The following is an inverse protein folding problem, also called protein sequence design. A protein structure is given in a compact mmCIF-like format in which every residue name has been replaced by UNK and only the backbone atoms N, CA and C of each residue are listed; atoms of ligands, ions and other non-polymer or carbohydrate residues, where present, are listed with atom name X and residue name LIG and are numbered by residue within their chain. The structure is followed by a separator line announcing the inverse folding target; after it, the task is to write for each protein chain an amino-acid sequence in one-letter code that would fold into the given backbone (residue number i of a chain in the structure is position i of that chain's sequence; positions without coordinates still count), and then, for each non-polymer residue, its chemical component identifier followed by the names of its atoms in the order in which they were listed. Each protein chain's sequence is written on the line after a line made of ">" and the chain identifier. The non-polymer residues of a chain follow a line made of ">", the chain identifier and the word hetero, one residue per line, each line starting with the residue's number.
data_IF_593661057710
#
_entry.id   IF_593661057710
#
_cell.length_a   1.000
_cell.length_b   1.000
_cell.length_c   1.000
_cell.angle_alpha   90.00
_cell.angle_beta   90.00
_cell.angle_gamma   90.00
#
_symmetry.space_group_name_H-M   'P 1'
#
loop_
_entity.id
_entity.type
_entity.pdbx_description
1 polymer ?
#
# COMPACT_ATOMS: atom_id res chain seq x y z
N UNK A 1 18.24 -14.18 -10.75
CA UNK A 1 16.83 -14.78 -11.40
C UNK A 1 15.81 -14.49 -10.14
N UNK A 2 14.13 -13.80 -10.02
CA UNK A 2 13.54 -13.77 -9.08
C UNK A 2 12.34 -14.71 -9.38
N UNK A 3 12.29 -15.37 -10.21
CA UNK A 3 11.59 -16.39 -10.34
C UNK A 3 11.69 -17.70 -9.61
N UNK A 4 10.93 -18.46 -8.84
CA UNK A 4 10.90 -19.37 -8.09
C UNK A 4 10.87 -21.06 -8.95
N UNK A 5 10.26 -20.66 -10.16
CA UNK A 5 9.96 -22.19 -10.75
C UNK A 5 10.97 -22.24 -12.01
N UNK A 6 12.18 -21.41 -11.56
CA UNK A 6 12.98 -21.08 -12.84
C UNK A 6 14.23 -21.40 -11.70
N UNK A 7 14.40 -21.86 -10.47
CA UNK A 7 15.47 -21.73 -9.16
C UNK A 7 15.97 -20.19 -8.82
N UNK A 8 15.38 -19.05 -9.63
CA UNK A 8 16.00 -17.95 -8.67
C UNK A 8 15.00 -17.96 -7.58
N UNK A 9 15.31 -16.82 -6.80
CA UNK A 9 14.95 -16.48 -5.31
C UNK A 9 14.14 -15.24 -5.55
N UNK A 10 12.86 -15.42 -4.58
CA UNK A 10 12.23 -14.77 -4.46
C UNK A 10 11.70 -14.72 -2.91
N UNK A 11 11.10 -13.13 -2.29
CA UNK A 11 10.81 -13.30 -1.10
C UNK A 11 9.02 -14.34 -1.04
N UNK A 12 9.25 -15.47 0.20
CA UNK A 12 7.59 -16.02 0.30
C UNK A 12 6.53 -15.47 0.86
N UNK A 13 7.01 -14.44 1.82
CA UNK A 13 5.82 -13.84 2.67
C UNK A 13 6.92 -11.83 2.98
N UNK A 14 6.12 -11.30 2.86
CA UNK A 14 6.60 -9.77 3.90
C UNK A 14 5.60 -9.79 4.77
N UNK A 15 6.47 -9.32 5.91
CA UNK A 15 5.31 -8.21 6.87
C UNK A 15 6.22 -7.01 7.23
N UNK A 16 5.13 -6.18 7.02
CA UNK A 16 4.98 -4.29 7.38
C UNK A 16 4.98 -4.78 9.06
N UNK A 17 5.80 -3.64 9.90
CA UNK A 17 4.93 -3.37 11.34
C UNK A 17 4.87 -1.89 11.25
N UNK A 18 3.93 -1.03 11.62
CA UNK A 18 3.74 0.09 11.48
C UNK A 18 4.18 0.36 13.18
N UNK A 19 5.33 1.82 13.17
CA UNK A 19 6.11 2.30 14.36
C UNK A 19 5.48 3.68 14.85
N UNK A 20 4.40 3.71 14.30
CA UNK A 20 3.83 5.23 14.29
C UNK A 20 2.18 5.02 13.87
N UNK A 21 1.41 5.97 14.56
CA UNK A 21 0.29 6.24 14.07
C UNK A 21 0.15 7.18 12.89
N UNK A 22 -0.45 7.38 12.01
CA UNK A 22 -0.86 7.88 10.99
C UNK A 22 -2.53 8.43 10.58
N UNK A 23 -2.94 9.63 11.23
CA UNK A 23 -4.30 10.02 10.64
C UNK A 23 -4.80 9.73 9.23
N UNK A 24 -5.98 8.78 9.81
CA UNK A 24 -6.75 8.17 8.27
C UNK A 24 -7.10 9.06 7.12
N UNK A 25 -7.26 10.84 7.48
CA UNK A 25 -7.53 12.06 6.51
C UNK A 25 -6.05 12.44 6.42
N UNK A 26 -4.41 11.54 6.61
CA UNK A 26 -3.35 12.31 6.06
C UNK A 26 -2.75 11.22 5.34
N UNK A 27 -3.53 10.22 4.81
CA UNK A 27 -3.22 8.90 4.10
C UNK A 27 -1.92 8.25 4.50
N UNK A 28 -1.26 7.83 3.97
CA UNK A 28 0.06 7.11 4.34
C UNK A 28 0.09 5.69 3.97
N UNK A 29 -1.44 5.40 3.68
CA UNK A 29 -1.72 3.52 3.82
C UNK A 29 -0.47 2.83 2.80
N UNK A 30 -1.14 1.60 3.25
CA UNK A 30 -0.27 0.73 2.69
C UNK A 30 -1.29 0.06 1.35
N UNK A 31 -1.37 0.75 0.52
CA UNK A 31 -2.32 -0.22 -0.84
C UNK A 31 -1.90 -1.11 -1.87
N UNK A 32 -3.10 -2.24 -2.04
CA UNK A 32 -2.85 -3.43 -2.38
C UNK A 32 -3.89 -2.81 -3.78
N UNK A 33 -3.54 -2.74 -4.88
CA UNK A 33 -4.41 -2.13 -6.46
C UNK A 33 -4.71 -3.24 -6.66
N UNK A 34 -4.38 -4.48 -6.68
CA UNK A 34 -4.14 -5.55 -7.33
C UNK A 34 -4.73 -6.69 -6.38
N UNK A 35 -5.30 -6.54 -5.19
CA UNK A 35 -6.59 -7.23 -4.72
C UNK A 35 -7.57 -7.11 -4.46
N UNK A 36 -8.56 -8.04 -3.90
CA UNK A 36 -9.73 -8.09 -3.94
C UNK A 36 -9.84 -6.97 -3.26
N UNK A 37 -11.38 -5.73 -3.53
CA UNK A 37 -11.90 -5.11 -2.44
C UNK A 37 -12.60 -6.17 -1.51
N UNK A 38 -11.79 -6.11 -0.36
CA UNK A 38 -12.59 -6.47 1.00
C UNK A 38 -13.46 -5.63 2.06
N UNK A 39 -12.71 -4.37 1.61
CA UNK A 39 -13.09 -3.41 2.49
C UNK A 39 -14.24 -2.36 1.75
N UNK A 40 -15.04 -1.78 2.08
CA UNK A 40 -15.66 -0.61 1.64
C UNK A 40 -15.14 0.60 1.22
N UNK A 41 -15.19 1.18 0.07
CA UNK A 41 -14.27 2.25 -0.60
C UNK A 41 -14.37 3.06 0.86
N UNK A 42 -13.24 4.08 0.67
CA UNK A 42 -12.79 4.78 2.00
C UNK A 42 -13.31 6.06 1.30
N UNK A 43 -13.78 6.79 1.96
CA UNK A 43 -14.09 8.65 1.48
C UNK A 43 -12.67 9.72 1.15
N UNK A 44 -12.58 9.36 -0.11
CA UNK A 44 -11.61 10.89 -0.18
C UNK A 44 -11.71 11.65 0.54
N UNK A 45 -10.67 12.53 1.79
CA UNK A 45 -10.54 13.38 1.42
C UNK A 45 -10.83 14.93 0.41
N UNK A 46 -11.88 15.83 1.37
CA UNK A 46 -11.82 16.89 0.03
C UNK A 46 -10.63 17.46 -0.12
N UNK A 47 -10.18 18.14 -1.48
CA UNK A 47 -8.82 18.46 -1.47
C UNK A 47 -7.80 17.72 -1.41
N UNK A 48 -7.63 16.26 -0.70
CA UNK A 48 -6.48 15.04 -1.11
C UNK A 48 -5.85 15.23 -2.40
N UNK A 49 -6.63 15.30 -3.37
CA UNK A 49 -5.92 15.87 -4.79
C UNK A 49 -4.99 17.01 -5.13
N UNK A 50 -5.25 18.04 -4.51
CA UNK A 50 -5.10 19.27 -4.95
C UNK A 50 -3.82 19.43 -4.24
N UNK A 51 -3.07 18.30 -3.93
CA UNK A 51 -1.75 18.32 -3.16
C UNK A 51 -1.04 17.99 -4.28
N UNK A 52 -1.45 17.50 -5.41
CA UNK A 52 -0.48 16.51 -6.15
C UNK A 52 -0.85 17.21 -7.76
N UNK A 53 0.24 17.38 -8.41
CA UNK A 53 0.05 17.79 -9.81
C UNK A 53 -1.19 17.00 -10.30
N UNK A 54 -2.01 17.30 -11.20
CA UNK A 54 -2.91 16.09 -11.74
C UNK A 54 -2.33 15.43 -13.02
N UNK A 55 -2.31 14.05 -12.87
CA UNK A 55 -1.80 13.12 -13.71
C UNK A 55 -0.09 12.41 -13.17
N UNK A 56 0.19 13.18 -11.84
CA UNK A 56 1.57 13.08 -11.27
C UNK A 56 1.07 11.07 -10.77
N UNK A 57 2.15 10.45 -10.84
CA UNK A 57 2.21 9.01 -10.28
C UNK A 57 1.31 9.20 -8.66
N UNK A 58 1.60 10.58 -7.75
CA UNK A 58 1.33 10.87 -6.60
C UNK A 58 -0.58 11.03 -6.38
N UNK A 59 -1.05 11.61 -7.73
CA UNK A 59 -2.49 12.11 -7.85
C UNK A 59 -3.17 10.81 -7.68
N UNK A 60 -2.43 9.92 -9.32
CA UNK A 60 -3.02 8.57 -9.71
C UNK A 60 -3.31 7.18 -8.27
N UNK A 61 -2.30 7.47 -7.87
CA UNK A 61 -2.11 6.32 -6.60
C UNK A 61 -2.88 7.08 -5.43
N UNK A 62 -3.12 8.43 -4.72
CA UNK A 62 -4.07 8.58 -4.26
C UNK A 62 -5.69 8.52 -4.56
N UNK A 63 -5.84 7.93 -5.73
CA UNK A 63 -6.86 7.36 -5.70
C UNK A 63 -7.05 5.97 -6.18
N UNK A 64 -6.18 5.37 -6.04
CA UNK A 64 -5.64 3.60 -5.81
C UNK A 64 -6.29 3.39 -4.35
N UNK A 65 -5.17 4.15 -3.37
CA UNK A 65 -5.37 3.89 -2.01
C UNK A 65 -6.44 3.87 -0.97
N UNK A 66 -7.60 5.01 -1.91
CA UNK A 66 -9.03 5.07 -1.37
C UNK A 66 -9.91 4.01 -2.19
N UNK A 67 -9.89 3.68 -3.55
CA UNK A 67 -10.66 3.19 -3.70
C UNK A 67 -10.16 1.30 -4.06
N UNK A 68 -8.97 0.56 -3.65
CA UNK A 68 -8.53 -0.23 -3.19
C UNK A 68 -8.77 -0.74 -1.74
N UNK A 69 -8.28 -2.32 -2.19
CA UNK A 69 -7.42 -2.47 -0.41
C UNK A 69 -6.44 -1.98 -0.16
N UNK A 70 -6.58 -1.31 1.21
CA UNK A 70 -5.71 -0.41 2.16
C UNK A 70 -5.34 -0.28 3.90
N UNK A 71 -4.22 -0.69 3.56
CA UNK A 71 -3.89 -1.10 5.42
C UNK A 71 -3.64 0.19 6.12
N UNK A 72 -4.49 0.98 7.00
CA UNK A 72 -3.79 1.97 7.81
C UNK A 72 -2.83 1.93 8.39
N UNK A 73 -1.72 2.68 8.79
CA UNK A 73 -0.89 2.50 9.70
C UNK A 73 -1.42 3.05 11.22
N UNK A 74 -1.23 1.66 11.65
CA UNK A 74 -1.48 2.15 13.47
C UNK A 74 -0.71 1.51 13.97
N UNK A 75 0.02 1.99 14.97
CA UNK A 75 1.24 1.84 15.91
C UNK A 75 0.84 0.19 16.72
N UNK A 76 1.76 -0.07 16.48
CA UNK A 76 1.90 -1.56 17.08
C UNK A 76 1.28 -2.79 16.13
N UNK A 77 0.44 -2.22 15.00
CA UNK A 77 -0.46 -3.13 13.95
C UNK A 77 0.79 -3.66 12.62
N UNK A 78 0.53 -5.04 12.36
CA UNK A 78 1.55 -5.11 11.46
C UNK A 78 0.45 -5.89 9.73
N UNK A 79 0.86 -5.71 8.40
CA UNK A 79 0.31 -6.30 7.57
C UNK A 79 1.23 -7.44 6.82
N UNK A 80 0.34 -8.46 6.67
CA UNK A 80 1.78 -10.21 6.57
C UNK A 80 0.90 -10.43 5.17
N UNK A 81 1.30 -10.39 3.67
CA UNK A 81 0.96 -11.21 3.09
C UNK A 81 2.06 -11.70 2.29
N UNK A 82 1.87 -12.61 1.23
CA UNK A 82 2.64 -13.51 0.57
C UNK A 82 2.77 -13.39 -0.58
N UNK A 83 4.21 -13.08 -0.97
CA UNK A 83 4.42 -12.40 -2.47
C UNK A 83 4.28 -13.32 -3.55
N UNK A 84 4.72 -15.09 -3.25
CA UNK A 84 4.38 -15.99 -3.59
C UNK A 84 2.88 -16.71 -3.71
N UNK A 85 2.03 -17.78 -3.97
CA UNK A 85 1.38 -18.62 -4.50
C UNK A 85 1.55 -20.51 -3.94
N UNK A 86 1.13 -20.75 -3.10
CA UNK A 86 1.82 -22.20 -2.69
C UNK A 86 2.49 -23.21 -3.88
N UNK A 87 2.18 -22.52 -5.55
CA UNK A 87 2.43 -23.57 -6.23
C UNK A 87 3.86 -22.54 -6.73
N UNK A 88 4.46 -21.72 -6.29
CA UNK A 88 6.04 -20.75 -6.23
C UNK A 88 5.90 -19.33 -7.44
N UNK A 89 4.29 -19.54 -8.06
CA UNK A 89 3.97 -18.13 -9.06
C UNK A 89 3.87 -16.93 -8.15
N UNK A 90 4.58 -15.86 -8.36
CA UNK A 90 4.51 -14.38 -8.33
C UNK A 90 2.50 -13.98 -7.63
N UNK A 91 2.85 -13.90 -6.92
CA UNK A 91 0.88 -13.63 -6.25
C UNK A 91 0.83 -11.99 -6.80
N UNK A 92 -0.20 -11.83 -8.25
CA UNK A 92 -0.59 -10.75 -8.52
C UNK A 92 -1.26 -9.64 -7.45
N UNK A 93 -1.59 -10.16 -6.24
CA UNK A 93 -2.72 -9.52 -5.46
C UNK A 93 -1.38 -8.96 -4.53
N UNK A 94 -0.28 -9.47 -4.56
CA UNK A 94 0.51 -9.12 -3.78
C UNK A 94 1.36 -7.90 -4.04
N UNK A 95 0.92 -7.09 -4.74
CA UNK A 95 1.41 -5.74 -5.84
C UNK A 95 1.06 -4.77 -4.69
N UNK A 96 2.25 -4.10 -3.70
CA UNK A 96 1.47 -3.02 -3.10
C UNK A 96 2.08 -2.07 -3.55
N UNK A 97 2.02 -0.80 -2.52
CA UNK A 97 2.59 0.30 -2.38
C UNK A 97 2.30 1.11 -0.95
N UNK A 98 3.46 2.23 -1.01
CA UNK A 98 2.80 3.46 0.13
C UNK A 98 2.24 4.86 -0.43
N UNK A 99 0.78 5.02 0.07
CA UNK A 99 0.47 5.76 -0.12
C UNK A 99 0.83 7.16 0.24
N UNK A 100 0.43 8.70 -0.85
CA UNK A 100 1.07 9.53 -0.25
C UNK A 100 0.69 10.20 0.86
N UNK A 101 1.69 10.67 1.80
CA UNK A 101 1.20 11.78 3.18
C UNK A 101 0.03 12.58 2.36
N UNK A 102 -0.86 13.17 3.07
CA UNK A 102 -1.73 14.13 2.43
C UNK A 102 -1.57 15.32 3.71
N UNK A 103 -1.49 16.77 3.33
CA UNK A 103 -1.23 17.54 4.32
C UNK A 103 0.88 18.00 4.70
N UNK A 104 1.77 16.96 3.85
CA UNK A 104 2.60 17.42 3.54
C UNK A 104 3.77 17.47 4.71
N UNK A 105 3.45 16.60 5.66
CA UNK A 105 4.77 16.11 6.77
C UNK A 105 5.06 14.76 6.45
N UNK A 106 6.63 14.51 6.13
CA UNK A 106 7.03 13.36 5.59
C UNK A 106 7.95 12.80 6.64
N UNK A 107 7.42 13.24 8.12
CA UNK A 107 8.32 12.54 9.65
C UNK A 107 7.26 11.46 9.53
N UNK A 108 5.75 11.25 8.88
CA UNK A 108 4.96 10.50 9.40
C UNK A 108 4.99 9.40 8.49
N UNK A 109 5.40 9.30 7.21
CA UNK A 109 5.54 8.29 6.40
C UNK A 109 5.52 7.28 6.54
N UNK A 110 5.07 6.32 6.01
CA UNK A 110 5.47 5.17 5.69
C UNK A 110 6.18 4.53 5.20
N UNK A 111 7.74 4.08 5.55
CA UNK A 111 8.79 3.58 4.92
C UNK A 111 9.27 2.09 5.35
N UNK A 112 9.36 1.70 3.92
CA UNK A 112 9.66 0.03 3.93
C UNK A 112 11.14 -0.40 4.16
#
# INVERSE_FOLDING_TARGET
>A
DFNPCSGGSNRFATVFIYLNDVPEDQGGFTVFPRAPTLTPERTLPAGALDSFRTGSWQHRMTKECFSSLAVEPKMGTAALFYSITPDGRIDPSSHHGACPLLGGNDENAVKW
#
